data_IF_515123273581
#
_entry.id   IF_515123273581
#
_cell.length_a   1.000
_cell.length_b   1.000
_cell.length_c   1.000
_cell.angle_alpha   90.00
_cell.angle_beta   90.00
_cell.angle_gamma   90.00
#
_symmetry.space_group_name_H-M   'P 1'
#
loop_
_entity.id
_entity.type
_entity.pdbx_description
1 polymer ?
#
# COMPACT_ATOMS: atom_id res chain seq x y z
N UNK A 1 -31.42 -18.40 -3.62
CA UNK A 1 -31.23 -16.97 -2.62
C UNK A 1 -30.48 -16.31 -3.30
N UNK A 2 -30.79 -14.81 -3.08
CA UNK A 2 -30.20 -13.92 -3.98
C UNK A 2 -29.17 -13.24 -3.70
N UNK A 3 -28.23 -12.56 -4.27
CA UNK A 3 -27.03 -12.36 -4.09
C UNK A 3 -26.86 -10.76 -3.21
N UNK A 4 -26.18 -10.93 -2.48
CA UNK A 4 -25.93 -9.65 -1.65
C UNK A 4 -24.85 -8.38 -1.93
N UNK A 5 -24.31 -6.83 -2.68
CA UNK A 5 -23.52 -6.46 -3.34
C UNK A 5 -23.68 -5.71 -2.50
N UNK A 6 -22.13 -4.83 -1.92
CA UNK A 6 -21.87 -3.95 -1.18
C UNK A 6 -21.44 -2.85 -1.98
N UNK A 7 -21.63 -1.63 -2.01
CA UNK A 7 -20.78 -0.58 -2.71
C UNK A 7 -20.17 0.23 -1.63
N UNK A 8 -18.80 0.34 -2.00
CA UNK A 8 -17.86 1.54 -1.31
C UNK A 8 -17.55 2.73 -2.05
N UNK A 9 -18.29 3.74 -2.58
CA UNK A 9 -17.84 4.75 -3.50
C UNK A 9 -16.91 5.92 -3.12
N UNK A 10 -16.36 5.59 -1.57
CA UNK A 10 -14.67 5.82 -1.69
C UNK A 10 -13.91 5.05 -0.49
N UNK A 11 -13.71 4.12 -1.56
CA UNK A 11 -12.81 3.51 -0.20
C UNK A 11 -12.02 3.94 0.20
N UNK A 12 -11.64 3.33 1.53
CA UNK A 12 -10.42 4.16 2.16
C UNK A 12 -8.92 2.85 2.51
N UNK A 13 -8.19 3.16 3.01
CA UNK A 13 -6.80 2.59 3.92
C UNK A 13 -7.20 3.02 4.98
N UNK A 14 -7.56 2.75 6.16
CA UNK A 14 -7.33 2.94 7.11
C UNK A 14 -6.45 2.49 8.12
N UNK A 15 -5.68 3.58 8.78
CA UNK A 15 -3.98 3.44 9.42
C UNK A 15 -4.29 3.55 11.14
N UNK A 16 -4.32 2.44 11.88
CA UNK A 16 -4.52 2.85 13.12
C UNK A 16 -3.48 2.40 13.72
N UNK A 17 -2.85 3.82 14.38
CA UNK A 17 -1.51 3.80 14.95
C UNK A 17 -1.73 3.66 16.49
N UNK A 18 -1.16 2.81 17.40
CA UNK A 18 -0.29 2.69 19.04
C UNK A 18 -0.04 3.29 19.24
N UNK A 19 -0.22 4.19 19.91
CA UNK A 19 1.08 5.29 20.19
C UNK A 19 0.95 4.87 21.71
N UNK A 20 2.15 5.06 22.60
CA UNK A 20 2.27 5.48 24.03
C UNK A 20 1.81 6.48 24.73
N UNK A 21 1.48 7.60 23.87
CA UNK A 21 0.59 8.76 24.53
C UNK A 21 0.41 9.82 23.80
N UNK A 22 -0.50 10.21 23.42
CA UNK A 22 -0.83 11.54 22.90
C UNK A 22 0.10 12.79 23.37
N UNK A 23 0.81 13.71 22.20
CA UNK A 23 1.33 14.85 22.67
C UNK A 23 1.13 15.40 21.62
N UNK A 24 0.59 16.87 22.10
CA UNK A 24 0.95 17.97 20.73
C UNK A 24 2.08 18.59 20.31
N UNK A 25 2.40 18.77 19.00
CA UNK A 25 3.30 19.58 19.43
C UNK A 25 5.17 19.06 18.92
N UNK A 26 4.92 17.43 18.91
CA UNK A 26 6.41 16.67 19.27
C UNK A 26 6.12 15.44 18.71
N UNK A 27 6.75 14.80 18.26
CA UNK A 27 6.95 13.63 16.97
C UNK A 27 7.08 12.65 17.87
N UNK A 28 5.55 11.91 18.03
CA UNK A 28 5.22 10.61 18.83
C UNK A 28 5.93 9.04 17.62
N UNK A 29 6.31 8.54 18.58
CA UNK A 29 6.80 7.03 17.72
C UNK A 29 5.82 6.15 17.92
N UNK A 30 4.93 5.63 16.53
CA UNK A 30 4.05 4.32 16.70
C UNK A 30 4.71 3.08 16.58
N UNK A 31 4.14 2.41 18.39
CA UNK A 31 4.36 0.98 18.67
C UNK A 31 4.22 -0.35 17.60
N UNK A 32 3.29 0.09 17.39
CA UNK A 32 2.30 -0.60 16.18
C UNK A 32 1.82 0.00 15.18
N UNK A 33 1.38 -0.01 13.90
CA UNK A 33 1.01 0.42 12.85
C UNK A 33 -0.41 -1.02 12.47
N UNK A 34 -1.18 -0.88 12.29
CA UNK A 34 -2.27 -2.11 11.24
C UNK A 34 -3.19 -1.19 10.19
N UNK A 35 -3.23 -1.66 9.40
CA UNK A 35 -3.64 -1.01 8.12
C UNK A 35 -4.85 -2.18 7.56
N UNK A 36 -5.85 -1.77 7.54
CA UNK A 36 -7.27 -2.08 7.07
C UNK A 36 -7.58 -1.36 5.96
N UNK A 37 -8.86 -2.37 5.29
CA UNK A 37 -9.56 -1.29 4.27
C UNK A 37 -10.88 -0.59 5.07
N UNK A 38 -11.11 0.22 4.67
CA UNK A 38 -11.92 0.97 5.03
C UNK A 38 -13.19 1.68 4.61
N UNK A 39 -14.47 1.99 5.05
CA UNK A 39 -15.41 2.05 4.42
C UNK A 39 -16.29 1.41 4.58
N UNK A 40 -17.65 2.07 5.81
CA UNK A 40 -18.73 1.72 5.71
C UNK A 40 -19.51 0.29 5.12
N UNK A 41 -19.66 0.49 3.79
CA UNK A 41 -20.04 -0.78 3.26
C UNK A 41 -18.82 -2.13 3.36
N UNK A 42 -17.26 -1.65 2.84
CA UNK A 42 -16.88 -2.68 3.18
C UNK A 42 -16.61 -3.61 4.87
N UNK A 43 -17.14 -2.98 5.56
CA UNK A 43 -16.95 -3.39 6.84
C UNK A 43 -18.54 -4.58 7.01
N UNK A 44 -19.60 -3.91 6.29
CA UNK A 44 -20.49 -4.62 6.44
C UNK A 44 -20.32 -5.95 5.57
N UNK A 45 -19.72 -6.12 4.23
CA UNK A 45 -19.19 -7.19 3.74
C UNK A 45 -18.25 -8.24 3.93
N UNK A 46 -17.29 -7.22 5.19
CA UNK A 46 -16.44 -7.86 6.41
C UNK A 46 -17.38 -9.33 7.08
N UNK A 47 -18.38 -8.29 7.54
CA UNK A 47 -19.21 -9.23 8.97
C UNK A 47 -19.96 -10.27 8.45
N UNK A 48 -20.47 -10.22 6.78
CA UNK A 48 -21.10 -10.84 5.66
C UNK A 48 -20.37 -11.95 5.99
N UNK A 49 -18.95 -12.21 5.22
CA UNK A 49 -18.49 -12.77 5.40
C UNK A 49 -17.72 -14.08 6.46
N UNK A 50 -17.83 -13.36 7.99
CA UNK A 50 -17.30 -13.74 9.30
C UNK A 50 -19.02 -14.79 9.15
N UNK A 51 -20.02 -14.12 9.25
CA UNK A 51 -21.15 -14.96 9.23
C UNK A 51 -21.32 -15.84 8.10
N UNK A 52 -20.37 -16.15 7.36
CA UNK A 52 -20.64 -17.30 6.26
C UNK A 52 -21.87 -17.08 4.92
N UNK A 53 -22.18 -15.46 5.29
CA UNK A 53 -23.11 -15.23 3.85
C UNK A 53 -22.11 -14.47 2.99
N UNK A 54 -22.37 -15.01 1.50
CA UNK A 54 -21.05 -14.54 0.49
C UNK A 54 -21.88 -12.94 -0.14
N UNK A 55 -21.10 -12.28 0.16
CA UNK A 55 -20.97 -10.88 -0.36
C UNK A 55 -20.67 -10.37 -1.72
N UNK A 56 -20.67 -9.84 -2.41
CA UNK A 56 -19.74 -9.21 -3.67
C UNK A 56 -19.18 -7.60 -3.01
N UNK A 57 -18.34 -7.28 -2.47
CA UNK A 57 -18.09 -6.01 -2.50
C UNK A 57 -17.23 -5.33 -3.56
N UNK A 58 -17.45 -4.85 -4.81
CA UNK A 58 -16.58 -4.00 -5.38
C UNK A 58 -16.14 -2.37 -5.18
N UNK A 59 -15.28 -2.29 -4.82
CA UNK A 59 -14.66 -0.86 -4.93
C UNK A 59 -13.71 -0.49 -5.61
N UNK A 60 -12.74 0.78 -5.66
CA UNK A 60 -12.47 1.16 -6.44
C UNK A 60 -11.17 1.23 -5.69
N UNK A 61 -9.84 0.82 -6.29
CA UNK A 61 -8.64 0.85 -6.46
C UNK A 61 -8.10 2.00 -5.51
N UNK A 62 -7.65 1.90 -4.73
CA UNK A 62 -7.03 3.13 -3.81
C UNK A 62 -5.93 4.35 -5.29
N UNK A 63 -6.31 5.45 -4.84
CA UNK A 63 -5.65 6.37 -6.16
C UNK A 63 -4.10 6.10 -5.51
N UNK A 64 -2.86 5.72 -6.05
CA UNK A 64 -1.64 6.08 -5.97
C UNK A 64 -1.32 7.16 -5.19
N UNK A 65 -0.66 7.02 -4.36
CA UNK A 65 0.27 7.77 -3.26
C UNK A 65 0.67 9.07 -4.19
N UNK A 66 0.47 10.32 -3.66
CA UNK A 66 0.56 11.58 -4.68
C UNK A 66 2.34 11.38 -4.75
N UNK A 67 2.85 10.82 -3.88
CA UNK A 67 4.25 10.63 -3.92
C UNK A 67 4.62 9.10 -4.34
N UNK A 68 4.16 8.74 -5.52
CA UNK A 68 4.65 7.42 -6.38
C UNK A 68 5.51 7.87 -7.20
N UNK A 69 7.30 7.63 -6.62
CA UNK A 69 7.81 8.42 -8.28
C UNK A 69 7.76 7.66 -9.57
N UNK A 70 7.68 8.90 -10.37
CA UNK A 70 7.46 8.68 -11.87
C UNK A 70 8.15 7.56 -12.23
N UNK A 71 7.47 6.65 -13.10
CA UNK A 71 8.92 5.63 -13.67
C UNK A 71 9.51 5.96 -14.95
N UNK A 72 10.23 7.14 -14.38
CA UNK A 72 11.40 7.03 -15.29
C UNK A 72 12.07 6.30 -16.06
N UNK A 73 11.80 5.27 -17.16
CA UNK A 73 12.46 4.29 -18.25
C UNK A 73 13.98 4.87 -18.09
N UNK A 74 14.78 4.57 -16.86
CA UNK A 74 16.15 4.34 -17.32
C UNK A 74 16.90 3.26 -18.14
N UNK A 75 16.73 3.26 -19.26
CA UNK A 75 17.15 2.98 -20.57
C UNK A 75 18.53 2.50 -20.15
N UNK A 76 18.77 0.79 -19.34
CA UNK A 76 20.00 0.29 -19.22
C UNK A 76 21.45 0.74 -20.25
N UNK A 77 22.14 1.63 -19.92
CA UNK A 77 23.19 2.22 -21.35
C UNK A 77 24.31 0.43 -20.68
N UNK A 78 24.65 0.06 -21.36
CA UNK A 78 25.42 -0.90 -21.47
C UNK A 78 27.17 -0.52 -21.33
N UNK A 79 27.70 -0.23 -20.56
CA UNK A 79 29.20 0.24 -20.60
C UNK A 79 30.07 -1.07 -20.63
N UNK A 80 30.36 -1.47 -21.82
CA UNK A 80 31.66 -2.12 -22.53
C UNK A 80 32.82 -2.16 -21.88
N UNK A 81 33.31 -2.52 -20.75
CA UNK A 81 34.25 -2.54 -20.31
C UNK A 81 35.59 -3.45 -21.04
N UNK A 82 36.26 -2.60 -22.20
CA UNK A 82 37.00 -3.24 -23.06
C UNK A 82 38.34 -3.12 -22.31
N UNK A 83 38.99 -4.15 -21.59
CA UNK A 83 40.43 -4.40 -21.64
C UNK A 83 41.82 -3.36 -21.95
N UNK A 84 42.07 -2.92 -21.50
CA UNK A 84 43.42 -2.37 -22.14
C UNK A 84 44.93 -3.00 -20.92
N UNK A 85 45.98 -4.00 -21.41
CA UNK A 85 46.83 -4.22 -20.61
C UNK A 85 48.44 -3.23 -21.08
N UNK A 86 48.89 -3.16 -19.57
CA UNK A 86 50.18 -2.05 -19.90
C UNK A 86 50.68 -2.48 -18.63
N UNK A 87 51.41 -3.61 -18.92
CA UNK A 87 52.96 -3.86 -18.59
C UNK A 87 53.55 -3.29 -17.77
N UNK A 88 54.13 -4.57 -16.70
CA UNK A 88 55.62 -4.64 -16.62
C UNK A 88 56.71 -3.61 -16.08
N UNK A 89 57.20 -3.98 -15.06
CA UNK A 89 58.54 -3.76 -14.54
C UNK A 89 58.70 -4.22 -13.07
N UNK A 90 58.76 -5.06 -12.84
CA UNK A 90 60.21 -5.78 -12.28
C UNK A 90 60.73 -5.04 -11.23
#
# INVERSE_FOLDING_TARGET
MGRIVTLTANTTIDQTLVIPRYASGTTIRAKRSVVSIGGKPTDVSYILGEMGVGSLAPGSPPTPPACAPSRSSSRAVSRSTSSRSTARRA
#
